data_IF_629508465299
#
_entry.id   IF_629508465299
#
_cell.length_a   1.000
_cell.length_b   1.000
_cell.length_c   1.000
_cell.angle_alpha   90.00
_cell.angle_beta   90.00
_cell.angle_gamma   90.00
#
_symmetry.space_group_name_H-M   'P 1'
#
loop_
_entity.id
_entity.type
_entity.pdbx_description
1 polymer ?
#
# COMPACT_ATOMS: atom_id res chain seq x y z
N UNK A 1 -7.47 -21.49 -29.01
CA UNK A 1 -7.17 -21.33 -30.14
C UNK A 1 -8.51 -20.07 -30.89
N UNK A 2 -9.38 -20.21 -30.64
CA UNK A 2 -10.17 -19.03 -31.49
C UNK A 2 -10.54 -17.51 -30.52
N UNK A 3 -10.68 -18.06 -29.18
CA UNK A 3 -10.43 -16.54 -28.25
C UNK A 3 -9.30 -15.67 -28.88
N UNK A 4 -7.98 -16.19 -29.35
CA UNK A 4 -6.73 -14.86 -29.78
C UNK A 4 -7.06 -15.11 -31.35
N UNK A 5 -8.06 -15.26 -31.87
CA UNK A 5 -7.56 -15.34 -32.86
C UNK A 5 -7.10 -16.24 -34.17
N UNK A 6 -6.04 -16.92 -33.63
CA UNK A 6 -5.74 -18.26 -34.60
C UNK A 6 -6.20 -19.24 -35.46
N UNK A 7 -6.10 -18.98 -37.01
CA UNK A 7 -6.74 -20.30 -37.75
C UNK A 7 -6.18 -21.49 -37.15
N UNK A 8 -4.75 -22.11 -37.43
CA UNK A 8 -4.56 -22.94 -37.20
C UNK A 8 -4.00 -23.60 -35.35
N UNK A 9 -3.85 -24.62 -34.84
CA UNK A 9 -3.58 -25.20 -33.88
C UNK A 9 -1.66 -24.58 -33.46
N UNK A 10 -1.79 -25.63 -34.56
CA UNK A 10 0.02 -25.01 -35.19
C UNK A 10 0.52 -23.71 -34.59
N UNK A 11 -0.38 -22.58 -35.35
CA UNK A 11 0.36 -21.07 -35.13
C UNK A 11 -0.10 -20.74 -33.47
N UNK A 12 -1.16 -21.33 -33.13
CA UNK A 12 -1.15 -20.87 -31.27
C UNK A 12 -0.41 -21.80 -30.63
N UNK A 13 0.10 -22.94 -31.32
CA UNK A 13 1.51 -24.01 -30.33
C UNK A 13 2.01 -22.97 -30.45
N UNK A 14 2.86 -22.22 -30.80
CA UNK A 14 3.98 -21.50 -31.03
C UNK A 14 4.16 -20.43 -29.66
N UNK A 15 2.73 -19.74 -29.78
CA UNK A 15 2.96 -18.74 -28.58
C UNK A 15 2.65 -19.62 -27.03
N UNK A 16 2.22 -21.12 -27.15
CA UNK A 16 2.50 -22.32 -26.22
C UNK A 16 4.11 -22.24 -25.69
N UNK A 17 4.55 -22.77 -26.76
CA UNK A 17 5.53 -23.24 -26.48
C UNK A 17 6.44 -22.20 -26.53
N UNK A 18 6.34 -21.07 -26.47
CA UNK A 18 7.20 -19.57 -26.21
C UNK A 18 6.68 -19.58 -24.37
N UNK A 19 5.57 -19.65 -24.24
CA UNK A 19 5.46 -19.54 -22.40
C UNK A 19 5.80 -20.72 -22.11
N UNK A 20 5.98 -21.90 -22.62
CA UNK A 20 6.56 -22.79 -21.87
C UNK A 20 8.04 -22.88 -21.71
N UNK A 21 8.73 -21.94 -22.38
CA UNK A 21 10.05 -21.69 -22.18
C UNK A 21 10.32 -20.46 -21.32
N UNK A 22 9.74 -19.66 -21.36
CA UNK A 22 9.10 -18.77 -20.39
C UNK A 22 9.35 -19.13 -19.16
N UNK A 23 8.16 -20.35 -19.00
CA UNK A 23 8.24 -21.34 -17.50
C UNK A 23 9.65 -21.79 -16.87
N UNK A 24 9.83 -22.70 -17.74
CA UNK A 24 11.16 -23.48 -17.66
C UNK A 24 12.54 -22.30 -17.27
N UNK A 25 12.73 -21.16 -17.89
CA UNK A 25 13.43 -19.96 -17.90
C UNK A 25 13.15 -19.29 -16.12
N UNK A 26 12.38 -18.95 -15.75
CA UNK A 26 11.98 -18.78 -14.72
C UNK A 26 11.84 -19.70 -13.30
N UNK A 27 12.21 -20.95 -14.09
CA UNK A 27 12.17 -21.91 -12.56
C UNK A 27 10.50 -22.10 -12.52
N UNK A 28 9.54 -22.04 -13.04
CA UNK A 28 7.91 -21.81 -12.97
C UNK A 28 7.76 -23.76 -13.48
N UNK A 29 6.94 -24.10 -12.44
CA UNK A 29 6.40 -25.41 -12.60
C UNK A 29 5.57 -25.58 -13.61
N UNK A 30 6.09 -26.21 -14.72
CA UNK A 30 5.05 -26.67 -15.79
C UNK A 30 3.45 -26.72 -15.55
N UNK A 31 3.27 -27.88 -14.59
CA UNK A 31 1.96 -28.70 -14.65
C UNK A 31 0.80 -27.11 -13.84
N UNK A 32 1.46 -26.35 -13.14
CA UNK A 32 0.99 -25.26 -12.33
C UNK A 32 0.36 -24.30 -13.46
N UNK A 33 1.35 -24.26 -14.25
CA UNK A 33 0.50 -23.06 -15.32
C UNK A 33 0.06 -23.54 -16.66
N UNK A 34 0.40 -24.97 -17.28
CA UNK A 34 -0.16 -25.23 -18.87
C UNK A 34 -0.02 -26.51 -18.84
N UNK A 35 -1.16 -27.10 -18.86
CA UNK A 35 -1.07 -28.75 -18.69
C UNK A 35 -1.95 -29.19 -20.17
N UNK A 36 -1.20 -29.99 -21.12
CA UNK A 36 -1.89 -30.75 -22.15
C UNK A 36 -2.59 -31.25 -21.81
N UNK A 37 -3.95 -31.60 -22.86
CA UNK A 37 -5.15 -32.17 -22.30
C UNK A 37 -5.68 -32.99 -24.11
N UNK A 38 -6.20 -34.00 -23.82
CA UNK A 38 -6.90 -34.52 -25.30
C UNK A 38 -8.18 -34.21 -24.96
N UNK A 39 -9.00 -33.49 -26.21
CA UNK A 39 -10.12 -33.53 -26.22
C UNK A 39 -10.58 -34.17 -27.36
N UNK A 40 -12.31 -34.88 -26.57
CA UNK A 40 -12.59 -35.81 -27.82
C UNK A 40 -13.76 -34.12 -28.64
N UNK A 41 -13.73 -34.10 -29.90
CA UNK A 41 -14.58 -33.18 -30.81
C UNK A 41 -15.07 -33.79 -31.60
N UNK A 42 -16.40 -34.65 -31.57
CA UNK A 42 -16.88 -34.78 -32.60
C UNK A 42 -16.34 -36.80 -32.87
N UNK A 43 -16.28 -37.36 -31.79
CA UNK A 43 -15.58 -38.28 -32.08
C UNK A 43 -13.79 -38.47 -32.87
N UNK A 44 -13.26 -37.37 -32.96
CA UNK A 44 -11.56 -36.62 -33.13
C UNK A 44 -10.98 -36.25 -31.86
N UNK A 45 -9.78 -37.16 -31.22
CA UNK A 45 -8.99 -36.94 -30.56
C UNK A 45 -8.29 -35.82 -30.68
N UNK A 46 -8.45 -34.60 -30.47
CA UNK A 46 -7.46 -33.24 -30.39
C UNK A 46 -7.24 -33.02 -29.23
N UNK A 47 -5.70 -32.59 -29.50
CA UNK A 47 -4.86 -31.72 -27.93
C UNK A 47 -5.17 -30.47 -28.17
N UNK A 48 -5.10 -30.35 -26.92
CA UNK A 48 -5.41 -28.86 -26.48
C UNK A 48 -4.46 -29.12 -25.21
N UNK A 49 -5.12 -27.47 -24.58
CA UNK A 49 -4.27 -27.32 -23.05
C UNK A 49 -5.08 -26.16 -22.32
N UNK A 50 -5.18 -26.82 -20.76
CA UNK A 50 -5.75 -26.40 -20.10
C UNK A 50 -4.58 -25.48 -19.28
N UNK A 51 -4.73 -24.08 -18.97
CA UNK A 51 -4.19 -22.82 -18.88
C UNK A 51 -4.59 -22.37 -17.37
N UNK A 52 -3.57 -21.89 -16.67
CA UNK A 52 -4.04 -21.15 -15.60
C UNK A 52 -4.20 -19.69 -15.94
N UNK A 53 -4.59 -18.69 -15.04
CA UNK A 53 -4.57 -17.17 -15.66
C UNK A 53 -3.30 -17.11 -15.65
N UNK A 54 -2.50 -17.17 -14.89
CA UNK A 54 -0.79 -17.13 -15.41
C UNK A 54 -0.33 -17.32 -16.74
N UNK A 55 -0.53 -18.60 -17.15
CA UNK A 55 -0.47 -19.50 -18.10
C UNK A 55 -1.32 -18.79 -19.98
N UNK A 56 -2.52 -18.25 -19.22
CA UNK A 56 -3.43 -17.19 -20.45
C UNK A 56 -2.64 -16.02 -20.77
N UNK A 57 -1.62 -15.43 -19.42
CA UNK A 57 -1.29 -14.37 -19.42
C UNK A 57 -0.02 -14.31 -20.13
N UNK A 58 0.80 -15.60 -19.94
CA UNK A 58 2.12 -15.67 -21.04
C UNK A 58 2.04 -16.42 -22.39
N UNK A 59 0.73 -16.83 -22.19
CA UNK A 59 0.65 -17.14 -24.06
C UNK A 59 -0.07 -15.81 -24.90
N UNK A 60 -0.85 -15.05 -23.87
CA UNK A 60 -1.40 -13.42 -24.97
C UNK A 60 0.00 -12.64 -24.86
N UNK A 61 1.00 -12.66 -23.75
CA UNK A 61 1.99 -11.87 -23.89
C UNK A 61 3.21 -12.40 -25.40
N UNK A 62 3.49 -13.69 -25.41
CA UNK A 62 4.12 -14.14 -26.49
C UNK A 62 3.33 -14.64 -27.89
N UNK A 63 1.98 -14.32 -27.85
CA UNK A 63 1.17 -14.09 -29.13
C UNK A 63 1.90 -13.27 -30.46
N UNK A 64 0.81 -13.30 -31.60
CA UNK A 64 1.06 -12.42 -32.43
C UNK A 64 -0.09 -10.59 -32.20
N UNK A 65 0.77 -10.21 -31.73
CA UNK A 65 0.28 -8.71 -31.97
C UNK A 65 -0.44 -8.20 -33.00
N UNK A 66 -0.59 -8.93 -34.07
CA UNK A 66 -0.57 -8.43 -35.38
C UNK A 66 -2.57 -8.55 -35.44
N UNK A 67 -2.77 -9.80 -34.19
CA UNK A 67 -4.10 -10.10 -34.08
C UNK A 67 -5.01 -9.22 -33.21
N UNK A 68 -5.43 -8.84 -33.76
CA UNK A 68 -6.47 -8.01 -32.57
C UNK A 68 -7.06 -8.83 -31.17
N UNK A 69 -7.11 -9.96 -31.61
CA UNK A 69 -7.86 -10.52 -29.66
C UNK A 69 -6.38 -10.62 -29.39
N UNK A 70 -5.22 -10.75 -29.45
CA UNK A 70 -4.16 -10.97 -29.43
C UNK A 70 -3.95 -9.69 -28.42
N UNK A 71 -3.73 -8.53 -28.92
CA UNK A 71 -4.12 -7.05 -28.51
C UNK A 71 -4.94 -6.65 -27.56
N UNK A 72 -5.75 -6.85 -27.63
CA UNK A 72 -7.03 -6.97 -26.74
C UNK A 72 -7.05 -7.96 -25.30
N UNK A 73 -6.65 -8.89 -25.24
CA UNK A 73 -5.60 -10.15 -23.94
C UNK A 73 -4.92 -9.37 -23.44
N UNK A 74 -3.66 -8.60 -24.55
CA UNK A 74 -2.37 -8.09 -23.79
C UNK A 74 -3.01 -6.51 -22.98
N UNK A 75 -3.94 -5.94 -23.13
CA UNK A 75 -4.71 -4.62 -22.87
C UNK A 75 -5.43 -4.99 -21.57
N UNK A 76 -5.97 -5.95 -21.68
CA UNK A 76 -6.81 -6.57 -20.44
C UNK A 76 -6.00 -7.09 -19.39
N UNK A 77 -4.58 -7.77 -19.43
CA UNK A 77 -3.92 -8.13 -18.39
C UNK A 77 -2.72 -7.16 -18.00
N UNK A 78 -2.60 -6.07 -18.64
CA UNK A 78 -2.19 -4.43 -18.12
C UNK A 78 -3.09 -3.87 -17.16
N UNK A 79 -4.19 -3.55 -17.82
CA UNK A 79 -5.55 -3.35 -17.28
C UNK A 79 -5.76 -4.29 -15.39
N UNK A 80 -5.71 -5.36 -15.41
CA UNK A 80 -5.79 -6.08 -14.46
C UNK A 80 -4.11 -5.99 -13.69
N UNK A 81 -3.43 -5.43 -14.05
CA UNK A 81 -2.03 -5.60 -13.37
C UNK A 81 -2.02 -3.71 -12.96
N UNK A 82 -2.47 -2.95 -13.35
CA UNK A 82 -2.78 -1.99 -13.05
C UNK A 82 -3.50 -1.73 -11.57
N UNK A 83 -4.65 -2.68 -11.74
CA UNK A 83 -5.97 -2.44 -10.92
C UNK A 83 -5.85 -3.58 -9.54
N UNK A 84 -5.04 -4.11 -9.56
CA UNK A 84 -4.11 -4.68 -8.36
C UNK A 84 -2.84 -3.74 -7.89
N UNK A 85 -2.42 -3.12 -8.47
CA UNK A 85 -1.73 -1.48 -8.24
C UNK A 85 -2.47 -0.95 -7.43
N UNK A 86 -3.22 -0.59 -7.96
CA UNK A 86 -4.17 0.52 -7.19
C UNK A 86 -4.60 0.21 -6.18
N UNK A 87 -4.86 -1.22 -5.91
CA UNK A 87 -5.77 -2.26 -4.39
C UNK A 87 -4.75 -2.01 -3.17
N UNK A 88 -3.74 -2.29 -4.35
CA UNK A 88 -2.70 -2.50 -2.95
C UNK A 88 -1.99 -1.25 -2.59
N UNK A 89 -1.82 -0.39 -3.13
CA UNK A 89 -1.97 1.26 -2.88
C UNK A 89 -2.94 1.28 -2.23
N UNK A 90 -4.06 1.47 -2.28
CA UNK A 90 -5.60 1.82 -1.68
C UNK A 90 -5.18 1.36 -0.09
N UNK A 91 -4.76 -0.39 -0.03
CA UNK A 91 -4.74 -0.95 1.30
C UNK A 91 -3.70 -0.29 2.24
N UNK A 92 -2.91 0.02 1.62
CA UNK A 92 -1.74 1.28 2.82
C UNK A 92 -2.27 2.11 2.83
N UNK A 93 -2.99 2.69 2.03
CA UNK A 93 -3.50 4.39 2.26
C UNK A 93 -4.37 4.16 3.52
N UNK A 94 -5.42 2.86 3.66
CA UNK A 94 -6.12 3.15 4.77
C UNK A 94 -5.78 2.94 5.99
N UNK A 95 -4.42 1.93 6.15
CA UNK A 95 -3.47 1.59 7.15
C UNK A 95 -2.93 3.05 7.87
N UNK A 96 -2.56 3.95 6.46
CA UNK A 96 -1.87 5.10 7.14
C UNK A 96 -2.87 6.31 7.65
N UNK A 97 -4.40 6.03 7.31
CA UNK A 97 -5.70 7.14 7.84
C UNK A 97 -5.64 6.16 9.38
N UNK A 98 -5.59 4.96 9.73
CA UNK A 98 -5.86 4.51 10.75
C UNK A 98 -4.66 4.69 11.94
N UNK A 99 -3.77 4.38 11.31
CA UNK A 99 -2.55 5.32 12.07
C UNK A 99 -2.26 6.49 12.36
N UNK A 100 -2.90 7.35 11.72
CA UNK A 100 -2.94 8.66 11.28
C UNK A 100 -3.58 9.28 12.82
N UNK A 101 -5.06 8.27 12.89
CA UNK A 101 -6.32 8.37 14.09
C UNK A 101 -5.77 8.42 15.30
N UNK A 102 -4.64 7.15 15.38
CA UNK A 102 -4.04 6.59 16.41
C UNK A 102 -3.09 7.93 17.15
N UNK A 103 -2.11 8.41 15.79
CA UNK A 103 -1.19 9.36 16.07
C UNK A 103 -1.88 10.91 16.75
N UNK A 104 -3.16 10.53 16.88
CA UNK A 104 -3.72 11.92 17.29
C UNK A 104 -4.54 12.39 18.70
N UNK A 105 -4.86 10.56 18.56
CA UNK A 105 -5.27 10.48 19.82
C UNK A 105 -4.07 10.96 21.16
N UNK A 106 -2.65 9.78 21.06
CA UNK A 106 -1.62 9.93 21.37
C UNK A 106 -1.36 11.13 21.70
N UNK A 107 -1.06 12.56 20.80
CA UNK A 107 -0.42 13.60 20.45
C UNK A 107 -1.63 14.60 21.77
N UNK A 108 -3.25 14.07 21.96
CA UNK A 108 -3.89 15.07 22.49
C UNK A 108 -3.77 14.37 24.20
N UNK A 109 -3.37 13.05 24.60
CA UNK A 109 -3.17 12.31 25.87
C UNK A 109 -1.51 12.43 26.19
N UNK A 110 -0.65 13.08 25.68
CA UNK A 110 0.62 13.07 25.55
C UNK A 110 0.62 14.90 26.51
N UNK A 111 0.22 15.72 25.07
CA UNK A 111 -0.20 17.02 25.66
C UNK A 111 -1.08 17.39 26.98
N UNK A 112 -2.13 16.55 27.49
CA UNK A 112 -2.46 16.34 28.68
C UNK A 112 -1.38 16.34 29.67
N UNK A 113 -0.57 15.07 29.44
CA UNK A 113 0.62 14.90 30.47
C UNK A 113 1.45 15.81 30.61
N UNK A 114 1.91 16.36 29.52
CA UNK A 114 3.15 17.21 29.37
C UNK A 114 2.65 18.46 30.03
N UNK A 115 1.25 19.03 30.03
CA UNK A 115 0.51 20.49 30.57
C UNK A 115 1.04 20.35 32.18
N UNK A 116 0.56 18.84 32.72
CA UNK A 116 0.53 18.36 34.23
C UNK A 116 1.68 18.41 34.59
N UNK A 117 2.59 17.96 33.68
CA UNK A 117 4.13 17.97 34.66
C UNK A 117 4.87 19.40 34.46
N UNK A 118 3.90 20.60 34.29
CA UNK A 118 4.67 21.96 33.84
C UNK A 118 5.45 22.16 32.59
N UNK A 119 4.54 22.09 31.69
CA UNK A 119 5.33 22.52 30.21
C UNK A 119 4.96 23.81 29.67
N UNK A 120 5.85 24.75 29.78
CA UNK A 120 5.03 26.18 29.65
C UNK A 120 4.94 26.51 28.00
N UNK A 121 5.67 25.70 27.07
CA UNK A 121 6.17 25.99 25.76
C UNK A 121 5.63 24.88 25.11
N UNK A 122 4.37 24.26 24.41
CA UNK A 122 4.03 22.93 23.97
C UNK A 122 4.64 22.56 22.55
N UNK A 123 5.16 24.06 22.26
CA UNK A 123 6.01 24.33 20.74
C UNK A 123 7.32 23.20 20.48
N UNK A 124 7.83 23.68 21.73
CA UNK A 124 9.35 23.85 21.88
C UNK A 124 9.67 22.07 22.54
N UNK A 125 8.60 21.73 22.99
CA UNK A 125 8.80 20.57 23.36
C UNK A 125 8.23 19.43 22.52
N UNK A 126 7.32 20.14 21.45
CA UNK A 126 7.37 18.82 20.38
C UNK A 126 8.05 18.91 19.62
N UNK A 127 8.78 20.61 19.22
CA UNK A 127 9.88 19.97 18.54
C UNK A 127 11.51 19.08 18.77
N UNK A 128 11.31 19.46 20.30
CA UNK A 128 12.55 18.29 20.42
C UNK A 128 12.53 17.03 20.57
N UNK A 129 11.03 16.90 20.04
CA UNK A 129 11.24 14.98 19.65
C UNK A 129 11.57 15.18 18.42
N UNK A 130 11.16 16.12 17.77
CA UNK A 130 11.17 16.16 16.30
C UNK A 130 12.69 16.02 16.09
N UNK A 131 13.44 16.63 16.66
CA UNK A 131 15.24 17.13 16.65
C UNK A 131 15.60 15.81 16.72
N UNK A 132 15.17 15.24 18.51
CA UNK A 132 15.96 14.18 18.45
C UNK A 132 15.45 12.56 17.53
N UNK A 133 14.48 12.56 16.62
CA UNK A 133 14.07 11.78 15.87
C UNK A 133 14.55 12.24 14.57
N UNK A 134 14.94 12.90 13.94
CA UNK A 134 14.62 13.73 12.56
C UNK A 134 15.62 14.07 12.46
N UNK A 135 17.09 14.42 13.88
CA UNK A 135 17.86 15.27 13.76
C UNK A 135 18.32 17.15 12.91
N UNK A 136 16.97 17.65 13.08
CA UNK A 136 16.73 18.41 12.34
C UNK A 136 15.29 19.30 13.71
N UNK A 137 15.03 20.14 12.86
CA UNK A 137 13.85 21.30 13.58
C UNK A 137 12.18 20.98 12.46
N UNK A 138 11.06 20.87 13.56
CA UNK A 138 10.58 20.54 12.82
C UNK A 138 9.83 21.65 11.59
N UNK A 139 10.26 22.65 11.53
CA UNK A 139 10.15 23.04 9.88
C UNK A 139 10.99 23.24 9.26
N UNK A 140 12.24 22.74 9.63
CA UNK A 140 13.39 22.45 8.41
C UNK A 140 12.57 20.88 8.43
N UNK A 141 12.18 19.85 8.49
CA UNK A 141 11.33 18.90 8.08
C UNK A 141 10.12 18.98 7.34
N UNK A 142 9.14 20.16 7.82
CA UNK A 142 8.32 20.19 6.90
C UNK A 142 8.71 21.03 5.60
N UNK A 143 9.58 21.67 5.41
CA UNK A 143 10.39 22.27 3.92
C UNK A 143 10.96 21.14 3.29
N UNK A 144 11.37 19.84 3.84
CA UNK A 144 11.86 18.94 2.80
C UNK A 144 10.94 18.08 2.15
N UNK A 145 10.30 18.24 3.28
CA UNK A 145 8.76 16.94 2.74
C UNK A 145 7.90 17.67 1.90
N UNK A 146 8.23 19.23 1.78
CA UNK A 146 6.74 19.89 0.73
C UNK A 146 5.75 20.06 1.48
N UNK A 147 5.59 19.93 3.41
CA UNK A 147 4.80 20.50 3.57
C UNK A 147 3.96 22.03 3.71
N UNK A 148 2.80 21.93 3.58
CA UNK A 148 2.10 23.00 3.50
C UNK A 148 2.15 23.97 4.87
N UNK A 149 2.22 24.94 5.14
CA UNK A 149 2.15 25.69 6.61
C UNK A 149 1.18 25.27 7.24
N UNK A 150 -0.26 25.48 7.27
CA UNK A 150 -1.31 24.83 7.30
C UNK A 150 -1.45 23.46 7.88
N UNK A 151 -1.01 22.69 7.39
CA UNK A 151 -0.71 21.03 7.51
C UNK A 151 0.46 20.45 8.56
N UNK A 152 -0.13 19.49 8.89
CA UNK A 152 0.65 18.30 9.42
C UNK A 152 1.75 17.81 9.41
N UNK A 153 3.28 17.89 9.12
CA UNK A 153 4.44 16.92 8.79
C UNK A 153 4.22 14.98 8.97
N UNK A 154 3.19 14.66 9.72
CA UNK A 154 2.74 13.56 9.94
C UNK A 154 1.43 13.02 8.69
N UNK A 155 1.09 13.76 7.94
CA UNK A 155 0.02 14.08 6.77
C UNK A 155 0.59 13.71 5.43
N UNK A 156 2.03 14.03 5.59
CA UNK A 156 3.25 13.55 4.60
C UNK A 156 3.74 12.36 4.88
N UNK A 157 3.65 11.50 5.73
CA UNK A 157 4.38 10.74 6.00
C UNK A 157 4.50 9.17 5.82
N UNK A 158 4.92 8.30 5.00
CA UNK A 158 4.62 6.79 5.06
C UNK A 158 4.06 6.15 6.07
N UNK A 159 4.20 4.64 5.83
CA UNK A 159 3.50 4.09 7.08
C UNK A 159 4.54 3.81 8.21
N UNK A 160 5.70 3.31 7.92
CA UNK A 160 6.82 3.30 8.50
C UNK A 160 7.40 4.28 9.32
N UNK A 161 7.22 5.61 8.68
CA UNK A 161 7.47 6.84 9.19
C UNK A 161 6.49 7.03 10.65
N UNK A 162 5.23 6.99 10.12
CA UNK A 162 3.99 7.11 10.98
C UNK A 162 4.15 6.32 12.59
N UNK A 163 4.10 4.84 12.11
CA UNK A 163 4.28 4.11 12.95
C UNK A 163 5.47 4.26 14.22
N UNK A 164 6.84 4.70 13.69
CA UNK A 164 7.90 5.50 13.99
C UNK A 164 7.52 6.71 15.03
N UNK A 165 6.73 7.69 14.91
CA UNK A 165 5.75 8.80 15.26
C UNK A 165 5.23 8.09 16.38
N UNK A 166 4.09 7.30 15.94
CA UNK A 166 3.18 6.74 17.14
C UNK A 166 3.97 6.05 18.40
N UNK A 167 5.45 5.17 18.20
CA UNK A 167 6.06 4.55 19.53
C UNK A 167 6.84 5.79 19.69
N UNK A 168 7.06 7.17 19.27
CA UNK A 168 7.76 7.82 20.05
C UNK A 168 6.88 8.67 20.63
N UNK A 169 5.83 9.10 20.42
CA UNK A 169 4.90 9.45 21.23
C UNK A 169 4.37 9.01 22.27
N UNK A 170 4.05 7.46 22.43
CA UNK A 170 4.06 6.64 23.45
C UNK A 170 5.06 6.19 24.89
N UNK A 171 6.18 6.09 23.91
CA UNK A 171 7.27 6.15 24.93
C UNK A 171 7.73 7.73 25.22
N UNK A 172 7.74 8.94 24.76
CA UNK A 172 7.54 10.06 25.60
C UNK A 172 6.72 9.89 26.55
N UNK A 173 5.60 9.45 27.02
CA UNK A 173 4.45 9.70 27.28
C UNK A 173 4.56 8.83 28.79
N UNK A 174 5.54 7.26 28.37
CA UNK A 174 5.37 6.32 29.17
C UNK A 174 6.75 6.89 30.27
N UNK A 175 7.71 7.35 29.71
CA UNK A 175 9.23 7.83 30.02
C UNK A 175 8.57 9.38 31.08
N UNK A 176 7.37 10.04 30.34
CA UNK A 176 7.32 11.58 31.55
C UNK A 176 6.68 10.71 32.71
N UNK A 177 5.26 9.91 32.90
CA UNK A 177 4.78 8.96 33.56
C UNK A 177 6.01 8.58 34.80
N UNK A 178 6.67 7.59 33.88
CA UNK A 178 7.27 6.41 35.10
C UNK A 178 8.17 7.20 35.45
N UNK A 179 8.98 8.27 35.09
CA UNK A 179 10.37 8.79 35.97
C UNK A 179 9.67 10.34 36.61
N UNK A 180 8.55 10.44 36.39
CA UNK A 180 8.15 11.89 37.21
C UNK A 180 8.82 13.35 36.59
N UNK A 181 8.96 12.95 35.11
CA UNK A 181 9.63 13.92 34.56
C UNK A 181 8.60 15.35 34.81
N UNK A 182 9.32 16.28 34.98
CA UNK A 182 8.61 17.97 35.52
C UNK A 182 9.35 19.26 35.17
N UNK A 183 8.78 20.07 34.52
CA UNK A 183 9.53 21.24 34.16
C UNK A 183 9.85 21.63 32.38
N UNK A 184 9.97 22.59 32.05
CA UNK A 184 9.65 22.74 30.45
C UNK A 184 11.51 21.82 29.67
N UNK A 185 12.49 22.24 30.63
CA UNK A 185 13.38 21.71 29.77
C UNK A 185 13.98 20.29 30.23
N UNK A 186 13.73 20.09 31.36
CA UNK A 186 13.74 18.35 31.37
C UNK A 186 12.21 17.85 30.40
N UNK A 187 11.51 18.20 30.48
CA UNK A 187 10.41 17.33 29.22
C UNK A 187 11.05 17.41 27.84
N UNK A 188 11.70 18.48 27.70
CA UNK A 188 12.08 18.44 25.98
C UNK A 188 13.17 17.53 25.78
N UNK A 189 13.95 17.33 27.22
CA UNK A 189 15.02 16.38 27.57
C UNK A 189 14.63 14.97 26.73
N UNK A 190 13.59 14.90 27.65
CA UNK A 190 12.79 13.35 27.46
C UNK A 190 12.63 13.35 25.88
N UNK A 191 11.92 14.34 25.73
CA UNK A 191 11.27 14.06 24.32
C UNK A 191 12.38 13.99 23.33
N UNK A 192 13.25 14.41 23.22
CA UNK A 192 14.24 14.15 22.49
C UNK A 192 15.26 13.01 22.62
N UNK A 193 15.57 13.11 23.74
CA UNK A 193 16.76 11.52 24.32
C UNK A 193 15.42 10.10 23.64
N UNK A 194 14.07 10.16 24.03
CA UNK A 194 13.33 9.16 23.02
C UNK A 194 13.29 8.97 21.87
N UNK A 195 13.11 10.20 21.28
CA UNK A 195 13.24 10.50 19.68
C UNK A 195 14.50 9.85 19.22
N UNK A 196 15.39 10.25 20.05
CA UNK A 196 17.15 9.23 19.49
C UNK A 196 16.70 8.17 19.56
N UNK A 197 16.39 7.48 20.28
CA UNK A 197 16.21 6.29 20.60
C UNK A 197 15.20 5.71 19.53
N UNK A 198 14.66 6.00 19.13
CA UNK A 198 13.33 5.84 18.12
C UNK A 198 14.30 5.91 16.76
N UNK A 199 15.03 6.79 16.70
CA UNK A 199 16.04 7.42 15.25
C UNK A 199 16.90 6.25 15.06
N UNK A 200 17.88 5.66 16.42
CA UNK A 200 18.52 4.44 16.65
C UNK A 200 18.29 3.23 16.01
N UNK A 201 17.10 3.09 17.01
CA UNK A 201 16.36 1.89 15.85
C UNK A 201 16.54 1.44 14.65
N UNK A 202 16.06 2.25 13.99
CA UNK A 202 15.33 2.90 12.86
C UNK A 202 17.06 2.47 12.09
N UNK A 203 17.66 3.10 12.21
CA UNK A 203 18.85 2.87 11.39
C UNK A 203 19.25 1.39 12.19
N UNK A 204 19.30 0.65 13.07
CA UNK A 204 19.71 -0.31 13.18
C UNK A 204 19.24 -1.88 12.38
N UNK A 205 17.69 -1.19 12.50
CA UNK A 205 16.88 -2.54 11.96
C UNK A 205 16.64 -2.68 10.83
N UNK A 206 16.42 -0.86 9.92
CA UNK A 206 16.20 -1.04 8.46
C UNK A 206 17.09 -0.28 7.68
N UNK A 207 18.35 0.63 8.46
CA UNK A 207 19.35 1.30 7.91
C UNK A 207 18.47 2.40 7.45
N UNK A 208 17.52 2.69 7.87
CA UNK A 208 16.30 4.04 7.24
C UNK A 208 16.88 5.36 8.29
N UNK A 209 17.55 6.15 7.68
CA UNK A 209 17.41 7.43 7.96
C UNK A 209 15.81 7.86 7.92
N UNK A 210 15.77 8.56 9.09
CA UNK A 210 13.69 8.88 9.00
C UNK A 210 13.90 9.81 8.04
N UNK A 211 14.87 11.37 7.91
CA UNK A 211 14.32 12.53 7.74
C UNK A 211 15.16 12.22 5.78
N UNK A 212 15.79 10.61 5.65
CA UNK A 212 16.29 10.92 4.13
C UNK A 212 14.33 9.89 3.87
N UNK A 213 13.29 9.72 4.18
CA UNK A 213 12.32 8.94 4.01
C UNK A 213 11.58 9.89 2.91
N UNK A 214 10.80 9.25 1.97
CA UNK A 214 10.05 9.82 0.88
C UNK A 214 9.28 10.49 1.43
N UNK A 215 8.78 11.59 1.01
CA UNK A 215 6.82 12.29 1.05
C UNK A 215 6.08 11.17 1.02
N UNK A 216 4.84 11.20 1.16
CA UNK A 216 3.67 10.28 0.91
C UNK A 216 3.17 10.87 0.49
N UNK A 217 2.00 10.54 0.10
CA UNK A 217 0.60 11.77 -0.21
C UNK A 217 -0.54 11.99 0.77
N UNK A 218 -0.60 13.34 0.05
CA UNK A 218 -1.70 13.95 1.49
C UNK A 218 -2.62 13.10 2.25
N UNK A 219 -2.66 12.71 3.01
CA UNK A 219 -3.54 12.20 3.54
C UNK A 219 -5.67 12.30 4.18
N UNK A 220 -5.49 13.82 3.46
CA UNK A 220 -6.90 14.16 3.51
C UNK A 220 -7.15 14.16 2.01
N UNK A 221 -6.31 14.22 1.33
CA UNK A 221 -6.76 13.47 -0.51
C UNK A 221 -7.18 12.55 -0.29
N UNK A 222 -6.31 11.12 0.56
CA UNK A 222 -6.67 10.02 0.92
C UNK A 222 -8.20 9.61 1.47
N UNK A 223 -8.06 10.49 2.38
CA UNK A 223 -9.49 10.70 3.79
C UNK A 223 -10.78 10.73 2.24
N UNK A 224 -10.09 12.11 1.54
CA UNK A 224 -11.34 12.44 0.84
C UNK A 224 -11.57 11.27 -0.62
N UNK A 225 -11.17 10.98 -1.30
CA UNK A 225 -10.96 9.40 -1.76
C UNK A 225 -11.59 8.58 -1.61
N UNK A 226 -11.03 7.99 -0.70
CA UNK A 226 -12.02 7.12 0.36
C UNK A 226 -13.60 7.26 0.34
N UNK A 227 -13.65 8.25 1.24
CA UNK A 227 -15.21 9.07 1.41
C UNK A 227 -15.93 8.99 -0.05
N UNK A 228 -15.48 9.53 -1.08
CA UNK A 228 -16.37 9.35 -2.59
C UNK A 228 -16.33 7.85 -2.99
N UNK A 229 -15.05 7.23 -2.95
CA UNK A 229 -15.23 5.95 -3.17
C UNK A 229 -16.65 4.90 -2.44
N UNK A 230 -16.87 4.98 -1.13
CA UNK A 230 -17.79 4.49 0.04
C UNK A 230 -18.81 4.79 -1.07
N UNK A 231 -19.28 6.03 -1.35
CA UNK A 231 -20.47 7.09 -1.79
C UNK A 231 -20.72 6.43 -3.22
N UNK A 232 -19.87 5.64 -3.89
CA UNK A 232 -19.94 5.79 -5.37
C UNK A 232 -20.45 4.16 -4.99
N UNK A 233 -19.97 3.51 -3.81
CA UNK A 233 -20.42 1.81 -3.92
C UNK A 233 -21.67 2.16 -3.42
N UNK A 234 -22.05 2.66 -2.08
CA UNK A 234 -23.64 3.12 -2.03
C UNK A 234 -24.36 3.21 -2.94
N UNK A 235 -24.38 3.93 -4.04
CA UNK A 235 -25.31 4.00 -5.59
C UNK A 235 -25.16 2.97 -6.28
N UNK A 236 -24.10 2.23 -5.89
CA UNK A 236 -24.23 0.30 -6.84
C UNK A 236 -25.26 -0.65 -6.39
N UNK A 237 -24.98 -0.18 -4.64
CA UNK A 237 -25.74 -1.11 -3.80
C UNK A 237 -27.70 -1.10 -4.14
N UNK A 238 -27.30 0.25 -3.97
CA UNK A 238 -28.89 0.96 -4.13
C UNK A 238 -29.26 0.29 -5.17
N UNK A 239 -28.36 0.86 -6.81
CA UNK A 239 -29.05 0.21 -7.78
C UNK A 239 -29.41 -1.47 -8.04
N UNK A 240 -28.75 -2.14 -7.27
CA UNK A 240 -28.85 -3.93 -7.11
C UNK A 240 -30.05 -4.11 -6.53
N UNK A 241 -30.99 -3.65 -6.36
CA UNK A 241 -31.99 -4.45 -5.87
C UNK A 241 -32.33 -5.24 -6.71
N UNK A 242 -31.75 -6.49 -6.28
CA UNK A 242 -32.04 -7.58 -6.76
C UNK A 242 -33.65 -8.24 -7.07
N UNK A 243 -33.91 -8.49 -8.27
CA UNK A 243 -35.41 -9.08 -8.31
C UNK A 243 -35.74 -9.97 -7.50
N UNK A 244 -36.49 -9.84 -6.55
CA UNK A 244 -36.69 -11.27 -5.54
C UNK A 244 -37.22 -11.98 -6.58
N UNK A 245 -36.62 -12.87 -6.61
CA UNK A 245 -37.56 -14.30 -7.21
C UNK A 245 -38.87 -14.58 -6.31
N UNK A 246 -40.14 -14.09 -6.95
CA UNK A 246 -41.02 -14.36 -6.41
C UNK A 246 -41.52 -15.89 -6.53
N UNK A 247 -41.32 -16.60 -6.07
CA UNK A 247 -42.29 -17.86 -5.44
C UNK A 247 -43.54 -17.79 -5.68
N UNK A 248 -43.99 -17.85 -7.21
CA UNK A 248 -45.51 -18.81 -7.27
C UNK A 248 -45.41 -20.29 -7.04
N UNK A 249 -45.97 -20.44 -6.35
CA UNK A 249 -46.77 -21.73 -6.34
C UNK A 249 -46.84 -22.66 -7.47
#
# INVERSE_FOLDING_TARGET
MPLLGYDTFTAFENAVNKAFRACTSLGIPLHDVINPIDRDIDGVRERDYKLSRFGCYLVAVNGDVAKPQVAAAQTYFVALAEAFREHIQQAENVERVLIRSDISEWENSLKGVVYKAGVENFAYFQNAGYRGMYNMDIWRLREIKGVPDNRSPLDFMGKQEMAANLFRLTETEAKIKNEGVQGQTRLEAAATKVGKAVRDTMMRLSASRPELLRPAADIKQIQSGLKRTRKEFGKIDDRKGLPQKSDKK
#
